data_IF_194781222681
#
_entry.id   IF_194781222681
#
_cell.length_a   1.000
_cell.length_b   1.000
_cell.length_c   1.000
_cell.angle_alpha   90.00
_cell.angle_beta   90.00
_cell.angle_gamma   90.00
#
_symmetry.space_group_name_H-M   'P 1'
#
loop_
_entity.id
_entity.type
_entity.pdbx_description
1 polymer ?
#
# COMPACT_ATOMS: atom_id res chain seq x y z
N UNK A 1 -1.69 -3.75 -16.56
CA UNK A 1 -3.39 -3.56 -16.09
C UNK A 1 -2.77 -2.53 -14.58
N UNK A 2 -3.28 -2.05 -14.06
CA UNK A 2 -3.33 -1.58 -12.68
C UNK A 2 -4.38 -1.55 -11.71
N UNK A 3 -5.68 -2.13 -12.26
CA UNK A 3 -6.77 -2.48 -12.00
C UNK A 3 -6.90 -3.74 -11.84
N UNK A 4 -6.91 -4.88 -11.39
CA UNK A 4 -7.28 -6.56 -11.22
C UNK A 4 -8.55 -6.91 -10.40
N UNK A 5 -10.17 -7.41 -10.61
CA UNK A 5 -10.52 -8.32 -9.23
C UNK A 5 -9.94 -9.55 -8.77
N UNK A 6 -9.70 -9.31 -7.73
CA UNK A 6 -9.46 -10.48 -6.60
C UNK A 6 -10.19 -10.66 -5.76
N UNK A 7 -9.37 -12.22 -5.20
CA UNK A 7 -9.74 -12.46 -4.17
C UNK A 7 -9.07 -12.19 -2.91
N UNK A 8 -9.20 -11.67 -1.61
CA UNK A 8 -8.41 -10.99 -0.80
C UNK A 8 -7.83 -12.02 0.49
N UNK A 9 -6.98 -11.97 0.55
CA UNK A 9 -6.39 -12.96 1.26
C UNK A 9 -6.51 -12.27 2.71
N UNK A 10 -7.50 -12.34 3.67
CA UNK A 10 -7.63 -12.19 4.48
C UNK A 10 -7.12 -12.58 6.00
N UNK A 11 -6.22 -12.53 6.70
CA UNK A 11 -5.57 -12.38 7.31
C UNK A 11 -5.31 -11.67 8.72
N UNK A 12 -5.79 -11.46 9.77
CA UNK A 12 -6.15 -10.25 11.12
C UNK A 12 -4.76 -10.07 11.69
N UNK A 13 -3.98 -11.42 11.69
CA UNK A 13 -2.88 -11.25 12.33
C UNK A 13 -1.66 -9.99 11.58
N UNK A 14 -1.79 -10.22 10.60
CA UNK A 14 -1.33 -8.60 9.54
C UNK A 14 -1.20 -7.43 10.58
N UNK A 15 -2.18 -6.94 11.35
CA UNK A 15 -2.55 -5.85 11.98
C UNK A 15 -1.40 -6.03 13.26
N UNK A 16 -0.81 -7.13 13.77
CA UNK A 16 0.32 -7.30 14.53
C UNK A 16 1.37 -7.08 14.27
N UNK A 17 1.84 -6.59 12.43
CA UNK A 17 3.00 -6.40 12.11
C UNK A 17 2.95 -4.64 12.68
N UNK A 18 2.15 -4.22 12.74
CA UNK A 18 2.33 -2.52 13.17
C UNK A 18 2.70 -2.04 14.51
N UNK A 19 2.93 -3.28 15.36
CA UNK A 19 3.62 -2.80 17.02
C UNK A 19 5.04 -3.95 16.64
N UNK A 20 5.92 -4.61 15.54
CA UNK A 20 6.93 -5.52 15.73
C UNK A 20 7.43 -3.92 14.90
N UNK A 21 9.05 -3.74 15.74
CA UNK A 21 9.88 -3.15 15.38
C UNK A 21 10.34 -3.40 14.13
N UNK A 22 11.18 -2.39 13.29
CA UNK A 22 11.61 -2.99 11.99
C UNK A 22 12.77 -1.66 11.72
N UNK A 23 13.19 -1.74 10.88
CA UNK A 23 14.32 -0.40 10.57
C UNK A 23 14.28 0.88 10.69
N UNK A 24 15.13 1.57 11.86
CA UNK A 24 14.77 3.06 12.16
C UNK A 24 13.62 3.11 12.58
N UNK A 25 12.26 1.84 13.40
CA UNK A 25 11.39 1.88 14.16
C UNK A 25 11.28 0.92 15.30
N UNK A 26 12.00 1.07 16.39
CA UNK A 26 12.38 0.54 17.59
C UNK A 26 10.67 0.21 18.48
N UNK A 27 9.71 1.35 17.81
CA UNK A 27 8.58 0.72 18.63
C UNK A 27 7.42 0.64 17.90
N UNK A 28 8.01 -0.41 16.93
CA UNK A 28 6.63 -0.24 15.18
C UNK A 28 6.37 1.03 15.13
N UNK A 29 5.23 0.66 13.82
CA UNK A 29 4.68 1.76 13.46
C UNK A 29 4.11 2.71 14.00
N UNK A 30 5.31 4.24 13.33
CA UNK A 30 4.69 5.38 13.83
C UNK A 30 3.32 5.92 13.91
N UNK A 31 2.31 5.17 13.52
CA UNK A 31 0.70 5.69 12.74
C UNK A 31 -0.12 4.88 14.01
N UNK A 32 0.78 3.44 14.50
CA UNK A 32 -0.25 2.21 14.98
C UNK A 32 -0.85 3.28 16.58
N UNK A 33 -2.34 3.14 16.62
CA UNK A 33 -3.07 3.51 17.46
C UNK A 33 -3.41 5.25 17.57
N UNK A 34 -2.62 6.04 16.12
CA UNK A 34 -3.08 6.94 16.35
C UNK A 34 -4.21 7.29 15.09
N UNK A 35 -4.24 7.26 14.39
CA UNK A 35 -4.83 7.65 12.99
C UNK A 35 -6.03 6.51 13.18
N UNK A 36 -7.35 6.50 12.92
CA UNK A 36 -8.90 6.17 12.76
C UNK A 36 -8.53 4.77 11.93
N UNK A 37 -7.56 5.15 10.32
CA UNK A 37 -7.39 3.86 9.73
C UNK A 37 -5.99 3.10 9.93
N UNK A 38 -6.11 3.21 11.39
CA UNK A 38 -5.37 2.47 11.97
C UNK A 38 -5.20 1.43 13.04
N UNK A 39 -4.77 0.26 12.65
CA UNK A 39 -4.86 -0.67 13.92
C UNK A 39 -4.89 0.14 15.75
N UNK A 40 -5.18 -0.44 16.72
CA UNK A 40 -6.65 -1.20 17.04
C UNK A 40 -7.44 -0.34 16.08
N UNK A 41 -8.04 0.94 16.21
CA UNK A 41 -8.99 1.76 15.76
C UNK A 41 -9.48 1.33 14.18
N UNK A 42 -8.51 0.77 12.90
CA UNK A 42 -9.38 0.46 11.90
C UNK A 42 -10.04 -0.66 12.09
N UNK A 43 -10.93 -0.76 11.15
CA UNK A 43 -12.10 -2.14 11.07
C UNK A 43 -11.64 -2.99 10.28
N UNK A 44 -11.71 -4.19 10.28
CA UNK A 44 -11.38 -5.16 9.67
C UNK A 44 -12.42 -5.51 8.33
N UNK A 45 -11.57 -5.68 7.16
CA UNK A 45 -12.43 -5.74 5.95
C UNK A 45 -13.56 -6.35 5.52
N UNK A 46 -14.06 -7.23 6.24
CA UNK A 46 -15.30 -7.92 6.36
C UNK A 46 -16.22 -7.38 7.47
N UNK A 47 -15.60 -5.96 7.88
CA UNK A 47 -16.43 -4.64 8.26
C UNK A 47 -17.33 -3.80 7.60
N UNK A 48 -16.26 -3.73 6.51
CA UNK A 48 -16.13 -2.54 5.77
C UNK A 48 -16.98 -2.78 4.16
N UNK A 49 -16.01 -4.03 3.62
CA UNK A 49 -17.00 -4.55 2.23
C UNK A 49 -17.52 -5.89 2.65
N UNK A 50 -18.43 -5.65 1.79
CA UNK A 50 -19.84 -6.87 1.29
C UNK A 50 -18.72 -7.88 0.66
N UNK A 51 -17.99 -8.63 1.06
CA UNK A 51 -17.02 -9.69 0.48
C UNK A 51 -18.16 -10.43 -0.48
N UNK A 52 -19.23 -10.56 -0.69
CA UNK A 52 -19.96 -11.51 -1.54
C UNK A 52 -19.89 -10.65 -3.12
N UNK A 53 -19.74 -9.52 -3.16
CA UNK A 53 -19.34 -8.73 -4.06
C UNK A 53 -17.64 -8.55 -4.77
N UNK A 54 -17.46 -8.42 -6.02
CA UNK A 54 -16.63 -8.04 -6.32
C UNK A 54 -15.34 -7.53 -5.68
N UNK A 55 -14.22 -7.50 -4.99
CA UNK A 55 -13.49 -6.48 -4.93
C UNK A 55 -12.05 -6.44 -6.11
N UNK A 56 -11.90 -5.32 -5.82
CA UNK A 56 -10.62 -5.32 -6.59
C UNK A 56 -9.28 -4.67 -6.48
N UNK A 57 -8.48 -4.74 -6.64
CA UNK A 57 -6.65 -3.92 -6.41
C UNK A 57 -6.42 -3.08 -7.76
N UNK A 58 -6.25 -2.11 -6.84
CA UNK A 58 -5.63 -0.97 -7.32
C UNK A 58 -4.15 -0.71 -7.00
N UNK A 59 -2.88 -1.00 -8.12
CA UNK A 59 -1.80 -0.82 -7.77
C UNK A 59 -0.88 0.15 -8.46
N UNK A 60 -0.13 1.02 -7.88
CA UNK A 60 0.97 1.70 -8.83
C UNK A 60 2.47 1.18 -9.10
N UNK A 61 3.27 0.74 -9.80
CA UNK A 61 4.86 0.39 -9.61
C UNK A 61 5.28 1.77 -9.66
N UNK A 62 6.25 2.11 -8.83
CA UNK A 62 6.75 3.36 -8.79
C UNK A 62 8.65 2.81 -9.46
N UNK A 63 9.20 3.30 -9.96
CA UNK A 63 10.21 2.59 -10.28
C UNK A 63 11.71 3.88 -9.23
N UNK A 64 11.54 3.04 -8.14
CA UNK A 64 12.65 3.52 -7.30
C UNK A 64 14.24 3.53 -7.28
N UNK A 65 14.29 2.16 -8.31
CA UNK A 65 16.05 2.54 -8.74
C UNK A 65 16.42 3.44 -9.65
N UNK A 66 15.51 3.93 -10.74
CA UNK A 66 15.42 4.83 -11.78
C UNK A 66 15.55 6.13 -10.89
N UNK A 67 14.54 6.53 -9.58
CA UNK A 67 14.64 7.72 -8.86
C UNK A 67 15.87 7.74 -8.03
N UNK A 68 16.70 6.65 -7.39
CA UNK A 68 17.79 6.71 -6.33
C UNK A 68 19.13 7.32 -7.74
N UNK A 69 19.00 6.84 -8.96
CA UNK A 69 20.14 6.99 -9.76
C UNK A 69 20.08 8.39 -10.62
N UNK A 70 18.93 9.13 -10.57
CA UNK A 70 18.70 10.43 -10.70
C UNK A 70 19.01 11.44 -9.49
N UNK A 71 18.83 10.97 -8.74
CA UNK A 71 18.95 11.68 -7.36
C UNK A 71 20.59 11.19 -7.08
N UNK A 72 21.11 10.65 -7.36
CA UNK A 72 22.65 10.29 -7.47
C UNK A 72 23.40 11.08 -8.19
N UNK A 73 22.83 11.56 -9.33
CA UNK A 73 23.58 12.22 -10.49
C UNK A 73 23.35 13.84 -10.23
N UNK A 74 22.14 14.28 -9.59
CA UNK A 74 21.67 15.42 -8.69
C UNK A 74 22.57 15.83 -7.23
N UNK A 75 23.22 15.09 -6.53
CA UNK A 75 23.49 15.39 -5.39
C UNK A 75 24.17 13.58 -5.18
N UNK A 76 25.27 14.04 -5.73
CA UNK A 76 26.57 13.07 -5.63
C UNK A 76 27.32 12.55 -4.16
N UNK A 77 27.37 13.63 -3.22
CA UNK A 77 27.61 13.61 -2.24
C UNK A 77 26.71 12.84 -1.26
N UNK A 78 25.57 12.84 -1.28
CA UNK A 78 24.57 12.03 -0.54
C UNK A 78 24.59 10.48 -0.51
N UNK A 79 24.51 10.24 1.31
CA UNK A 79 24.54 8.77 1.00
C UNK A 79 23.18 8.04 0.80
N UNK A 80 23.51 6.54 0.74
CA UNK A 80 22.84 5.87 0.15
C UNK A 80 21.35 5.88 0.67
N UNK A 81 21.33 6.18 1.82
CA UNK A 81 19.94 5.82 2.91
C UNK A 81 19.41 7.51 2.49
N UNK A 82 20.27 8.43 2.41
CA UNK A 82 19.52 9.59 2.02
C UNK A 82 19.02 9.82 0.42
N UNK A 83 19.68 9.23 -0.75
CA UNK A 83 19.23 8.94 -1.58
C UNK A 83 17.89 8.13 -1.70
N UNK A 84 17.73 6.82 -0.98
CA UNK A 84 16.54 6.16 -0.78
C UNK A 84 15.47 7.27 -0.18
N UNK A 85 15.49 7.43 0.77
CA UNK A 85 14.28 8.34 1.65
C UNK A 85 13.09 8.36 1.05
N UNK A 86 12.32 7.92 1.44
CA UNK A 86 10.77 7.50 1.08
C UNK A 86 9.81 8.91 1.19
N UNK A 87 10.68 9.97 1.78
CA UNK A 87 9.92 11.24 1.71
C UNK A 87 10.12 12.18 0.66
N UNK A 88 10.63 11.52 -0.79
CA UNK A 88 11.60 12.18 -1.89
C UNK A 88 10.45 11.68 -2.74
N UNK A 89 10.19 10.71 -2.55
CA UNK A 89 9.14 9.91 -3.97
C UNK A 89 7.93 9.43 -3.62
N UNK A 90 7.78 9.20 -2.11
CA UNK A 90 6.63 8.35 -1.63
C UNK A 90 5.30 9.70 -2.00
N UNK A 91 5.56 10.45 -1.81
CA UNK A 91 4.17 11.49 -2.15
C UNK A 91 3.67 11.74 -3.98
N UNK A 92 4.88 11.31 -4.70
CA UNK A 92 4.73 10.99 -6.35
C UNK A 92 3.97 9.57 -6.63
N UNK A 93 4.19 8.57 -5.76
CA UNK A 93 3.66 6.89 -5.97
C UNK A 93 2.47 7.44 -5.27
N UNK A 94 1.71 8.23 -3.87
CA UNK A 94 0.54 8.12 -3.79
C UNK A 94 -0.54 9.38 -4.57
N UNK A 95 0.32 9.87 -5.25
CA UNK A 95 -0.45 10.86 -6.38
C UNK A 95 -1.10 9.93 -7.41
N UNK A 96 0.32 9.28 -8.22
CA UNK A 96 -0.31 7.92 -8.99
C UNK A 96 -1.12 7.34 -8.51
N UNK A 97 -1.21 6.76 -7.47
CA UNK A 97 -2.04 5.69 -6.92
C UNK A 97 -3.74 6.19 -6.72
N UNK A 98 -3.75 7.70 -6.24
CA UNK A 98 -5.09 8.47 -6.20
C UNK A 98 -6.11 8.49 -7.86
N UNK A 99 -4.53 9.45 -8.75
CA UNK A 99 -5.12 9.25 -9.53
C UNK A 99 -6.30 7.76 -10.53
N UNK A 100 -5.73 6.95 -10.28
CA UNK A 100 -5.84 5.42 -10.92
C UNK A 100 -7.19 5.16 -10.97
N UNK A 101 -7.23 5.61 -8.93
CA UNK A 101 -8.47 5.10 -7.86
C UNK A 101 -9.92 6.36 -8.23
N UNK A 102 -9.24 7.53 -8.56
CA UNK A 102 -10.10 8.21 -9.29
C UNK A 102 -10.54 7.85 -10.56
N UNK A 103 -10.04 7.37 -10.94
CA UNK A 103 -10.82 7.00 -12.75
C UNK A 103 -11.43 5.94 -12.53
N UNK A 104 -11.18 5.08 -11.68
CA UNK A 104 -12.32 3.49 -11.70
C UNK A 104 -13.25 4.30 -11.03
N UNK A 105 -13.25 5.19 -9.75
CA UNK A 105 -14.36 5.72 -9.41
C UNK A 105 -15.57 6.82 -10.10
N UNK A 106 -14.71 7.28 -10.94
CA UNK A 106 -16.07 7.78 -11.91
C UNK A 106 -17.08 6.60 -12.98
N UNK A 107 -16.46 5.66 -12.89
CA UNK A 107 -17.08 4.63 -13.38
C UNK A 107 -17.97 3.86 -12.94
N UNK A 108 -17.64 3.65 -11.61
CA UNK A 108 -18.09 2.65 -10.89
C UNK A 108 -18.52 3.40 -9.31
N UNK A 109 -19.87 4.62 -9.14
CA UNK A 109 -20.23 4.80 -8.26
C UNK A 109 -20.51 3.94 -7.03
N UNK A 110 -20.86 4.44 -5.89
CA UNK A 110 -20.89 3.38 -5.00
C UNK A 110 -20.04 2.67 -4.16
N UNK A 111 -18.46 2.84 -4.36
CA UNK A 111 -17.89 1.93 -4.29
C UNK A 111 -16.81 2.94 -2.96
N UNK A 112 -16.30 1.71 -1.90
CA UNK A 112 -15.46 2.22 -0.76
C UNK A 112 -14.27 2.13 -1.16
N UNK A 113 -13.58 2.64 -0.88
CA UNK A 113 -11.43 2.87 -1.17
C UNK A 113 -10.58 3.08 0.01
N UNK A 114 -10.26 1.53 0.39
CA UNK A 114 -8.95 1.36 1.35
C UNK A 114 -7.87 1.20 0.98
N UNK A 115 -7.05 2.51 1.19
CA UNK A 115 -5.36 2.44 1.08
C UNK A 115 -4.51 2.05 2.25
N UNK A 116 -5.28 1.48 3.20
CA UNK A 116 -4.14 1.09 4.25
C UNK A 116 -4.70 -0.58 4.54
N UNK A 117 -4.86 -1.79 3.87
CA UNK A 117 -5.74 -2.93 3.55
C UNK A 117 -4.91 -3.53 4.79
N UNK A 118 -3.68 -3.67 4.82
CA UNK A 118 -3.08 -4.32 6.14
C UNK A 118 -3.71 -4.18 7.65
N UNK A 119 -3.62 -2.62 7.41
CA UNK A 119 -4.37 -2.46 9.00
C UNK A 119 -6.15 -3.01 9.21
N UNK A 120 -6.93 -3.19 7.92
CA UNK A 120 -7.68 -3.94 7.46
C UNK A 120 -7.70 -5.30 7.82
N UNK A 121 -6.83 -6.02 8.06
CA UNK A 121 -6.33 -7.56 8.05
C UNK A 121 -5.89 -8.45 6.97
N UNK A 122 -5.79 -7.49 5.82
CA UNK A 122 -5.44 -8.36 4.67
C UNK A 122 -3.64 -8.52 4.74
N UNK A 123 -3.55 -9.44 4.09
CA UNK A 123 -1.93 -9.81 3.64
C UNK A 123 -1.98 -9.61 1.98
N UNK A 124 -1.41 -8.59 1.71
CA UNK A 124 -1.19 -7.71 1.10
C UNK A 124 0.06 -8.51 0.02
N UNK A 125 0.98 -9.00 0.64
CA UNK A 125 2.28 -9.71 -0.13
C UNK A 125 1.65 -11.00 -0.75
N UNK A 126 0.22 -11.81 0.19
CA UNK A 126 0.22 -13.05 -0.74
C UNK A 126 -1.04 -12.98 -1.15
N UNK A 127 -1.78 -11.93 -0.97
CA UNK A 127 -2.62 -10.98 -2.02
C UNK A 127 -2.31 -10.47 -3.31
N UNK A 128 -1.19 -9.62 -3.66
CA UNK A 128 -0.67 -9.70 -4.78
C UNK A 128 0.07 -10.55 -5.70
N UNK A 129 0.54 -11.43 -5.02
CA UNK A 129 1.34 -12.99 -5.39
C UNK A 129 0.40 -13.64 -5.94
N UNK A 130 -1.25 -13.81 -5.73
CA UNK A 130 -2.00 -14.50 -6.10
C UNK A 130 -2.48 -14.13 -7.78
N UNK A 131 -2.47 -12.53 -7.58
CA UNK A 131 -2.15 -12.47 -9.30
C UNK A 131 -1.01 -11.94 -9.96
N UNK A 132 -0.24 -13.40 -9.48
CA UNK A 132 1.21 -13.16 -10.18
C UNK A 132 2.41 -11.32 -10.10
N UNK A 133 2.26 -11.21 -8.98
CA UNK A 133 3.16 -9.70 -8.65
C UNK A 133 3.75 -10.13 -7.49
N UNK A 134 5.09 -10.08 -7.28
CA UNK A 134 5.93 -10.54 -6.12
C UNK A 134 6.34 -8.89 -5.72
N UNK A 135 6.08 -8.71 -4.80
CA UNK A 135 6.58 -7.58 -4.07
C UNK A 135 8.04 -7.59 -3.35
N UNK A 136 8.87 -6.62 -3.16
CA UNK A 136 9.80 -6.02 -3.39
C UNK A 136 9.88 -5.69 -1.38
N UNK A 137 10.28 -6.05 -1.08
CA UNK A 137 10.59 -6.34 0.83
C UNK A 137 12.16 -6.79 1.19
N UNK A 138 13.02 -5.37 1.38
CA UNK A 138 12.74 -4.16 1.29
C UNK A 138 13.07 -3.96 -0.45
N UNK A 139 12.16 -2.94 -0.43
CA UNK A 139 12.33 -2.64 -2.09
C UNK A 139 13.50 -1.43 -2.08
N UNK A 140 14.26 -2.34 -3.81
CA UNK A 140 15.36 -1.86 -4.40
C UNK A 140 14.78 -1.26 -5.38
N UNK A 141 14.15 -1.88 -6.16
CA UNK A 141 13.87 -1.72 -7.87
C UNK A 141 12.83 -0.90 -7.68
N UNK A 142 12.01 -1.34 -7.29
CA UNK A 142 9.91 -1.26 -7.71
C UNK A 142 9.64 -0.90 -5.85
N UNK A 143 8.56 -0.25 -6.01
CA UNK A 143 8.10 0.16 -4.71
C UNK A 143 6.68 0.31 -5.57
N UNK A 144 5.75 -0.97 -4.49
CA UNK A 144 4.41 -0.98 -4.92
C UNK A 144 3.33 -0.23 -3.95
N UNK A 145 2.37 0.54 -4.40
CA UNK A 145 1.52 1.12 -3.98
C UNK A 145 -0.11 0.70 -3.80
N UNK A 146 -0.57 0.08 -2.94
CA UNK A 146 -1.83 -0.97 -3.18
C UNK A 146 -2.71 -0.15 -2.29
N UNK A 147 -3.85 -0.08 -2.56
CA UNK A 147 -5.32 0.00 -2.25
C UNK A 147 -6.11 -0.78 -3.02
N UNK A 148 -7.35 -1.42 -1.71
CA UNK A 148 -8.27 -2.01 -2.36
C UNK A 148 -9.42 -1.01 -2.33
N UNK A 149 -10.68 -1.58 -3.65
CA UNK A 149 -12.15 -0.74 -3.68
C UNK A 149 -13.27 -2.16 -3.73
N UNK A 150 -13.74 -2.08 -2.91
CA UNK A 150 -14.95 -2.63 -3.31
C UNK A 150 -16.55 -1.80 -2.70
N UNK A 151 -17.54 -3.06 -2.74
CA UNK A 151 -19.14 -2.49 -2.55
C UNK A 151 -19.06 -2.40 -0.72
N UNK A 152 -19.21 -0.86 -0.06
CA UNK A 152 -19.32 -1.37 1.51
C UNK A 152 -20.29 -1.82 1.58
N UNK A 153 -20.48 -2.20 2.67
CA UNK A 153 -21.86 -3.47 3.78
C UNK A 153 -23.08 -1.57 4.41
#
# INVERSE_FOLDING_TARGET
>A
MSIVQIVPIIDDSMRGLCVKTYYNHPKGCPNFNKRSDCPPKALLLHKILDLSKPIYVVYNIFNLYGHVKSMRNKYPNWSQRQLENCLYWQGKARKQLRIRVNNFLKNNENQHVLYCPEACGVNITETMKSISIELEWPPKTFTYQVALIGTPI
#
